data_IF_989260546134
#
_entry.id   IF_989260546134
#
_cell.length_a   1.000
_cell.length_b   1.000
_cell.length_c   1.000
_cell.angle_alpha   90.00
_cell.angle_beta   90.00
_cell.angle_gamma   90.00
#
_symmetry.space_group_name_H-M   'P 1'
#
loop_
_entity.id
_entity.type
_entity.pdbx_description
1 polymer ?
#
# COMPACT_ATOMS: atom_id res chain seq x y z
N UNK A 1 19.63 0.09 -1.22
CA UNK A 1 19.05 -0.92 -1.99
C UNK A 1 17.97 -0.19 -2.25
N UNK A 2 16.87 -0.83 -3.12
CA UNK A 2 15.33 -0.21 -3.84
C UNK A 2 14.24 -0.66 -3.03
N UNK A 3 13.71 0.16 -2.89
CA UNK A 3 12.59 -0.20 -1.71
C UNK A 3 11.50 -0.09 -1.94
N UNK A 4 10.43 -1.05 -2.21
CA UNK A 4 9.23 -1.00 -3.06
C UNK A 4 8.42 -0.63 -1.29
N UNK A 5 7.66 0.25 -1.14
CA UNK A 5 6.97 0.23 -0.30
C UNK A 5 5.55 0.46 -0.42
N UNK A 6 4.32 -0.55 -0.48
CA UNK A 6 3.10 -0.55 -0.65
C UNK A 6 2.19 -0.32 0.32
N UNK A 7 1.65 0.82 -0.30
CA UNK A 7 -0.10 1.19 0.86
C UNK A 7 -1.14 1.90 0.02
N UNK A 8 -2.18 1.37 0.65
CA UNK A 8 -3.48 1.50 -0.03
C UNK A 8 -4.26 2.87 0.95
N UNK A 9 -3.31 3.82 0.92
CA UNK A 9 -3.58 5.42 1.01
C UNK A 9 -2.11 5.91 1.54
N UNK A 10 -2.24 6.94 0.94
CA UNK A 10 -1.61 8.11 1.25
C UNK A 10 -1.61 9.52 1.10
N UNK A 11 -0.67 10.68 1.04
CA UNK A 11 -0.88 11.86 0.53
C UNK A 11 -2.11 12.04 -0.62
N UNK A 12 -2.78 12.81 -0.80
CA UNK A 12 -3.24 13.66 0.06
C UNK A 12 -3.87 13.83 1.64
N UNK A 13 -4.22 12.64 1.83
CA UNK A 13 -4.86 11.92 3.08
C UNK A 13 -3.45 12.04 4.19
N UNK A 14 -3.99 12.16 5.34
CA UNK A 14 -3.44 12.72 6.64
C UNK A 14 -3.62 11.88 7.74
N UNK A 15 -2.85 10.70 8.06
CA UNK A 15 -3.28 9.85 9.33
C UNK A 15 -1.55 9.19 9.80
N UNK A 16 -2.12 8.58 10.92
CA UNK A 16 -0.78 7.82 11.59
C UNK A 16 -0.24 7.16 10.74
N UNK A 17 -0.81 6.45 9.78
CA UNK A 17 -0.08 5.31 8.92
C UNK A 17 0.66 6.10 7.81
N UNK A 18 -0.05 7.13 7.25
CA UNK A 18 1.01 7.92 6.13
C UNK A 18 1.90 8.81 7.07
N UNK A 19 2.21 9.20 7.82
CA UNK A 19 3.28 9.92 9.20
C UNK A 19 4.19 8.66 8.80
N UNK A 20 3.90 7.39 8.86
CA UNK A 20 4.96 6.43 9.72
C UNK A 20 5.02 6.32 8.29
N UNK A 21 4.78 5.99 6.82
CA UNK A 21 5.45 5.65 5.51
C UNK A 21 6.25 7.34 5.65
N UNK A 22 5.81 8.24 5.64
CA UNK A 22 6.84 9.56 5.58
C UNK A 22 8.12 9.24 6.29
N UNK A 23 8.29 8.82 7.38
CA UNK A 23 9.04 8.36 8.20
C UNK A 23 10.08 7.75 7.79
N UNK A 24 9.16 6.32 7.27
CA UNK A 24 10.15 5.65 7.03
C UNK A 24 11.05 5.73 5.57
N UNK A 25 10.41 6.38 4.37
CA UNK A 25 11.00 7.06 3.33
C UNK A 25 12.17 7.96 3.71
N UNK A 26 11.87 8.89 4.72
CA UNK A 26 12.82 9.41 5.04
C UNK A 26 13.69 8.88 5.73
N UNK A 27 13.67 8.45 6.62
CA UNK A 27 15.34 7.67 7.14
C UNK A 27 15.55 6.37 6.57
N UNK A 28 15.63 5.83 5.66
CA UNK A 28 15.59 4.79 4.40
C UNK A 28 16.31 5.80 3.77
N UNK A 29 16.19 6.71 2.87
CA UNK A 29 16.65 7.74 2.04
C UNK A 29 17.74 8.39 2.50
N UNK A 30 17.38 8.71 3.40
CA UNK A 30 18.74 9.41 4.88
C UNK A 30 19.66 8.29 4.89
N UNK A 31 19.59 6.87 5.22
CA UNK A 31 20.61 5.92 4.94
C UNK A 31 21.05 5.65 3.51
N UNK A 32 21.12 5.80 2.52
CA UNK A 32 21.46 5.79 1.12
C UNK A 32 20.84 4.43 0.21
N UNK A 33 19.17 4.53 0.97
CA UNK A 33 18.47 3.95 -0.19
C UNK A 33 17.58 4.35 -1.05
N UNK A 34 17.01 3.86 -2.20
CA UNK A 34 16.21 4.59 -3.30
C UNK A 34 14.77 3.93 -2.49
N UNK A 35 13.43 4.70 -2.38
CA UNK A 35 12.84 4.07 -1.42
C UNK A 35 11.03 4.73 -2.26
N UNK A 36 11.05 3.42 -3.03
CA UNK A 36 9.62 4.21 -4.13
C UNK A 36 8.09 3.89 -3.73
N UNK A 37 7.04 4.38 -4.07
CA UNK A 37 6.04 4.58 -2.86
C UNK A 37 4.90 4.36 -3.96
N UNK A 38 4.07 3.12 -4.08
CA UNK A 38 3.16 2.54 -4.74
C UNK A 38 2.03 3.07 -4.23
N UNK A 39 0.88 4.19 -4.20
CA UNK A 39 0.04 4.67 -4.12
C UNK A 39 -0.93 4.67 -4.60
N UNK A 40 -2.38 4.81 -4.06
CA UNK A 40 -3.53 4.99 -4.94
C UNK A 40 -3.31 6.89 -5.36
N UNK A 41 -3.73 6.77 -6.81
CA UNK A 41 -4.39 7.84 -7.27
C UNK A 41 -5.49 8.89 -7.03
N UNK A 42 -5.72 10.46 -6.85
CA UNK A 42 -6.48 11.08 -6.90
C UNK A 42 -6.54 12.15 -7.67
N UNK A 43 -8.01 11.84 -7.85
CA UNK A 43 -8.40 12.98 -9.24
C UNK A 43 -7.80 14.24 -9.45
N UNK A 44 -7.61 15.27 -7.74
CA UNK A 44 -8.12 16.23 -7.66
C UNK A 44 -6.23 16.91 -7.14
N UNK A 45 -5.37 15.53 -7.09
CA UNK A 45 -4.29 15.42 -6.76
C UNK A 45 -3.34 15.42 -7.58
N UNK A 46 -2.50 15.97 -8.12
CA UNK A 46 -1.10 16.05 -8.45
C UNK A 46 0.28 16.06 -7.87
N UNK A 47 1.05 15.35 -7.37
CA UNK A 47 2.28 15.57 -6.70
C UNK A 47 3.09 15.07 -7.95
N UNK A 48 4.65 15.90 -8.32
CA UNK A 48 5.53 15.26 -9.51
C UNK A 48 6.39 15.03 -8.00
N UNK A 49 6.47 14.07 -7.58
CA UNK A 49 7.42 13.75 -6.46
C UNK A 49 7.99 12.07 -7.83
N UNK A 50 9.46 11.97 -7.61
CA UNK A 50 10.13 11.42 -8.42
C UNK A 50 10.03 9.86 -8.20
N UNK A 51 9.66 9.52 -7.05
CA UNK A 51 9.73 8.17 -6.20
C UNK A 51 8.13 7.63 -5.90
N UNK A 52 7.47 8.19 -6.28
CA UNK A 52 5.59 8.10 -5.77
C UNK A 52 5.23 7.48 -7.36
N UNK A 53 4.63 5.92 -7.07
CA UNK A 53 4.01 5.35 -7.93
C UNK A 53 2.21 5.75 -7.98
N UNK A 54 1.80 6.22 -8.60
CA UNK A 54 0.37 6.30 -8.47
C UNK A 54 -0.67 5.10 -9.44
N UNK A 55 -1.45 4.25 -8.37
CA UNK A 55 -1.99 3.51 -9.17
C UNK A 55 -3.57 4.10 -9.09
N UNK A 56 -4.27 3.17 -10.39
CA UNK A 56 -5.58 3.79 -10.59
C UNK A 56 -6.29 3.14 -8.98
N UNK A 57 -7.52 4.23 -8.96
CA UNK A 57 -7.85 4.03 -8.11
C UNK A 57 -9.44 4.05 -8.23
N UNK A 58 -10.48 3.79 -7.17
CA UNK A 58 -11.63 4.03 -7.23
C UNK A 58 -12.59 5.05 -5.76
N UNK A 59 -13.74 5.38 -5.86
CA UNK A 59 -13.95 5.96 -4.87
C UNK A 59 -14.77 4.74 -3.71
N UNK A 60 -14.70 4.27 -2.66
CA UNK A 60 -15.24 3.95 -1.74
C UNK A 60 -16.67 3.84 -1.34
N UNK A 61 -16.73 2.97 -1.37
CA UNK A 61 -18.53 2.12 -1.71
C UNK A 61 -18.91 2.88 0.09
N UNK A 62 -18.24 3.20 0.95
CA UNK A 62 -18.56 3.24 2.89
C UNK A 62 -18.27 4.79 2.67
N UNK A 63 -17.59 5.43 2.30
CA UNK A 63 -16.92 7.08 2.04
C UNK A 63 -16.17 7.28 0.76
N UNK A 64 -16.78 7.97 -0.21
CA UNK A 64 -16.34 8.33 -1.32
C UNK A 64 -15.31 9.09 -1.42
N UNK A 65 -14.95 9.92 -0.50
CA UNK A 65 -13.78 10.56 0.25
C UNK A 65 -12.37 9.31 0.23
N UNK A 66 -12.50 8.20 0.79
CA UNK A 66 -11.61 7.47 0.43
C UNK A 66 -11.32 7.12 -0.70
N UNK A 67 -10.00 6.43 -1.20
CA UNK A 67 -9.77 6.15 -2.65
C UNK A 67 -9.67 4.78 -2.41
N UNK A 68 -10.21 3.67 -2.90
CA UNK A 68 -9.38 2.26 -2.97
C UNK A 68 -8.40 2.36 -4.36
N UNK A 69 -7.36 2.06 -4.04
CA UNK A 69 -6.50 1.29 -5.01
C UNK A 69 -7.03 0.28 -5.62
N UNK A 70 -6.70 -0.07 -7.13
CA UNK A 70 -6.81 -0.97 -8.15
C UNK A 70 -5.98 -1.92 -8.21
N UNK A 71 -5.99 -2.81 -7.76
CA UNK A 71 -4.82 -3.36 -7.92
C UNK A 71 -4.05 -4.15 -8.71
N UNK A 72 -3.08 -3.47 -9.82
CA UNK A 72 -2.66 -3.67 -11.36
C UNK A 72 -1.74 -4.59 -11.17
N UNK A 73 -1.90 -5.54 -11.08
CA UNK A 73 -0.54 -6.77 -11.16
C UNK A 73 0.43 -6.59 -12.79
N UNK A 74 0.07 -6.13 -13.24
CA UNK A 74 0.28 -5.93 -14.79
C UNK A 74 1.51 -4.99 -14.71
N UNK A 75 0.82 -3.71 -14.43
CA UNK A 75 1.42 -2.47 -14.14
C UNK A 75 2.52 -2.58 -13.26
N UNK A 76 2.28 -2.80 -12.13
CA UNK A 76 3.47 -3.32 -11.03
C UNK A 76 4.71 -4.29 -11.24
N UNK A 77 4.28 -5.64 -11.88
CA UNK A 77 4.94 -6.12 -12.66
C UNK A 77 5.53 -5.62 -13.32
N UNK A 78 5.35 -4.60 -14.64
CA UNK A 78 6.34 -3.89 -15.34
C UNK A 78 7.45 -3.25 -14.57
N UNK A 79 6.75 -2.19 -13.72
CA UNK A 79 7.62 -1.49 -12.84
C UNK A 79 8.57 -2.25 -11.84
N UNK A 80 8.60 -3.33 -11.49
CA UNK A 80 9.05 -4.64 -11.12
C UNK A 80 10.31 -5.04 -11.64
N UNK A 81 10.38 -5.05 -12.24
CA UNK A 81 10.91 -5.67 -13.52
C UNK A 81 11.82 -4.39 -13.92
N UNK A 82 11.61 -3.15 -14.58
CA UNK A 82 12.19 -2.26 -14.82
C UNK A 82 13.32 -1.76 -13.59
N UNK A 83 12.72 -1.82 -12.17
CA UNK A 83 13.48 -0.63 -11.35
C UNK A 83 14.26 -1.65 -10.50
N UNK A 84 14.13 -3.08 -10.65
CA UNK A 84 14.76 -4.11 -9.81
C UNK A 84 14.93 -4.15 -8.47
N UNK A 85 13.69 -4.14 -7.69
CA UNK A 85 13.59 -4.04 -6.13
C UNK A 85 14.43 -4.93 -5.26
N UNK A 86 15.10 -4.93 -4.16
CA UNK A 86 15.81 -5.79 -3.12
C UNK A 86 14.91 -6.21 -1.97
N UNK A 87 13.46 -5.34 -1.86
CA UNK A 87 12.62 -5.94 -0.91
C UNK A 87 11.22 -4.67 -0.70
N UNK A 88 10.14 -5.79 -0.43
CA UNK A 88 8.91 -5.16 -0.35
C UNK A 88 8.27 -4.96 1.08
N UNK A 89 8.22 -3.71 1.59
CA UNK A 89 7.43 -3.48 2.30
C UNK A 89 5.91 -3.01 2.48
N UNK A 90 4.76 -3.97 3.14
CA UNK A 90 3.46 -3.48 2.59
C UNK A 90 3.16 -3.14 4.06
N UNK A 91 2.15 -2.06 3.99
CA UNK A 91 1.78 -1.11 5.00
C UNK A 91 0.15 -2.00 5.41
N UNK A 92 -0.04 -2.55 4.29
CA UNK A 92 -1.84 -2.88 4.42
C UNK A 92 -1.70 -4.30 3.86
N UNK A 93 -2.45 -5.12 3.53
CA UNK A 93 -2.30 -6.30 2.95
C UNK A 93 -3.82 -6.45 2.38
N UNK A 94 -5.05 -6.22 2.84
CA UNK A 94 -5.93 -6.00 2.78
C UNK A 94 -6.31 -6.30 0.50
N UNK A 95 -6.28 -5.51 -0.02
CA UNK A 95 -5.96 -4.84 -1.21
C UNK A 95 -5.02 -5.44 -2.21
N UNK A 96 -4.03 -5.56 -2.02
CA UNK A 96 -2.57 -5.77 -2.30
C UNK A 96 -2.20 -7.08 -2.19
N UNK A 97 -2.74 -7.84 -1.08
CA UNK A 97 -2.01 -9.12 -0.48
C UNK A 97 -1.33 -10.42 -1.46
N UNK A 98 -3.00 -10.39 -2.42
CA UNK A 98 -2.04 -11.21 -3.38
C UNK A 98 -1.73 -10.63 -4.67
N UNK A 99 -1.62 -9.59 -5.19
CA UNK A 99 -0.42 -9.25 -5.95
C UNK A 99 1.13 -9.14 -5.52
N UNK A 100 0.92 -8.48 -4.11
CA UNK A 100 2.18 -8.69 -3.54
C UNK A 100 2.92 -10.27 -3.43
N UNK A 101 1.88 -10.87 -3.37
CA UNK A 101 2.25 -12.30 -2.84
C UNK A 101 2.65 -13.33 -4.27
N UNK A 102 2.00 -12.95 -5.44
CA UNK A 102 2.49 -13.06 -6.61
C UNK A 102 4.35 -12.55 -7.39
N UNK A 103 4.52 -11.13 -6.62
CA UNK A 103 5.49 -10.59 -6.90
C UNK A 103 6.83 -10.95 -6.28
N UNK A 104 6.69 -11.15 -4.55
CA UNK A 104 7.42 -12.01 -3.87
C UNK A 104 7.69 -13.43 -4.40
N UNK A 105 6.82 -14.31 -5.14
CA UNK A 105 7.22 -15.11 -5.42
C UNK A 105 7.45 -15.55 -7.51
N UNK A 106 7.47 -14.39 -7.91
CA UNK A 106 8.11 -13.89 -9.15
C UNK A 106 9.78 -13.87 -9.24
N UNK A 107 10.33 -12.58 -8.17
CA UNK A 107 11.32 -12.01 -7.45
C UNK A 107 11.96 -12.23 -6.61
N UNK A 108 11.79 -13.23 -5.77
CA UNK A 108 12.30 -14.06 -4.90
C UNK A 108 12.20 -13.08 -3.89
N UNK A 109 12.07 -11.64 -3.60
CA UNK A 109 12.22 -11.04 -2.42
C UNK A 109 11.43 -10.95 -1.56
N UNK A 110 12.35 -10.77 -0.23
CA UNK A 110 11.65 -10.42 1.28
C UNK A 110 10.34 -9.28 1.31
N UNK A 111 9.59 -9.93 2.25
CA UNK A 111 8.70 -9.30 2.02
C UNK A 111 8.66 -8.69 3.71
N UNK A 112 8.13 -7.66 3.87
CA UNK A 112 7.93 -6.87 5.49
C UNK A 112 6.70 -6.50 5.30
N UNK A 113 5.90 -7.09 6.18
CA UNK A 113 4.44 -6.40 6.50
C UNK A 113 4.61 -5.59 8.25
N UNK A 114 3.81 -4.26 7.62
CA UNK A 114 3.76 -3.70 9.04
C UNK A 114 2.33 -3.44 9.25
N UNK A 115 1.58 -4.15 10.73
CA UNK A 115 0.63 -4.26 11.28
C UNK A 115 0.26 -2.94 11.68
N UNK A 116 -0.68 -1.97 11.18
CA UNK A 116 -0.45 -1.01 11.82
C UNK A 116 -1.84 -0.69 12.62
N UNK A 117 -3.00 -1.73 12.41
CA UNK A 117 -4.30 -1.35 13.00
C UNK A 117 -5.25 -2.89 13.24
N UNK A 118 -5.20 -3.15 14.38
CA UNK A 118 -5.98 -4.51 15.05
C UNK A 118 -7.34 -4.42 14.49
N UNK A 119 -7.29 -5.23 13.14
CA UNK A 119 -8.42 -5.78 11.79
C UNK A 119 -9.64 -5.74 13.12
N UNK A 120 -9.35 -6.68 13.66
CA UNK A 120 -10.66 -7.40 14.46
C UNK A 120 -11.16 -6.09 15.03
N UNK A 121 -10.92 -4.93 15.96
CA UNK A 121 -11.29 -3.73 15.97
C UNK A 121 -11.87 -3.31 15.38
N UNK A 122 -11.84 -3.31 14.18
CA UNK A 122 -12.80 -2.62 12.79
C UNK A 122 -13.20 -3.12 12.22
N UNK A 123 -13.92 -4.83 12.40
CA UNK A 123 -14.72 -5.60 11.77
C UNK A 123 -15.98 -4.45 11.60
N UNK A 124 -16.35 -3.44 12.29
CA UNK A 124 -17.71 -2.77 12.43
C UNK A 124 -17.92 -1.68 11.08
N UNK A 125 -16.37 -1.67 10.66
CA UNK A 125 -16.42 -0.74 9.18
C UNK A 125 -16.80 -1.78 7.89
N UNK A 126 -16.96 -3.08 7.73
CA UNK A 126 -17.66 -4.00 6.87
C UNK A 126 -18.51 -4.46 6.34
N UNK A 127 -19.42 -3.79 5.54
CA UNK A 127 -20.85 -4.38 4.97
C UNK A 127 -21.07 -5.12 5.08
N UNK A 128 -20.89 -6.26 6.15
CA UNK A 128 -20.86 -7.45 6.10
C UNK A 128 -22.03 -7.59 6.85
N UNK A 129 -23.17 -8.86 7.31
CA UNK A 129 -23.78 -9.29 9.09
C UNK A 129 -21.95 -9.57 9.48
N UNK A 130 -22.29 -8.72 10.76
CA UNK A 130 -21.05 -9.06 11.87
C UNK A 130 -21.08 -10.48 12.68
N UNK A 131 -21.81 -11.08 12.17
CA UNK A 131 -21.80 -12.79 12.58
C UNK A 131 -20.93 -13.55 11.82
N UNK A 132 -20.68 -13.35 10.42
CA UNK A 132 -19.38 -13.49 9.99
C UNK A 132 -18.18 -13.36 9.67
N UNK A 133 -17.99 -11.82 10.30
CA UNK A 133 -16.89 -11.54 10.07
C UNK A 133 -15.99 -11.07 11.68
N UNK A 134 -16.84 -11.14 12.74
CA UNK A 134 -16.66 -11.63 14.32
C UNK A 134 -15.73 -12.82 14.32
N UNK A 135 -14.80 -13.15 14.75
CA UNK A 135 -14.25 -14.29 15.26
C UNK A 135 -15.15 -15.20 16.46
N UNK A 136 -15.78 -16.42 16.23
CA UNK A 136 -16.85 -17.34 17.43
C UNK A 136 -15.70 -16.79 18.71
N UNK A 137 -15.78 -16.16 19.66
CA UNK A 137 -15.27 -16.44 20.81
C UNK A 137 -15.20 -17.85 21.34
#
# INVERSE_FOLDING_TARGET
MKIAIITEGYRPFINGVIVSIDLFAKQFRKLGHEVYIFAPSYPDYQEDEEYIFRLRSVPSIIQKSIRIPVPTYIKMDKLFSKIGFDIIHIQHPIIFGQVVKRLVKKYKLPLVFTHHSFYENYSHYIPLPQKFIKKKA
#
